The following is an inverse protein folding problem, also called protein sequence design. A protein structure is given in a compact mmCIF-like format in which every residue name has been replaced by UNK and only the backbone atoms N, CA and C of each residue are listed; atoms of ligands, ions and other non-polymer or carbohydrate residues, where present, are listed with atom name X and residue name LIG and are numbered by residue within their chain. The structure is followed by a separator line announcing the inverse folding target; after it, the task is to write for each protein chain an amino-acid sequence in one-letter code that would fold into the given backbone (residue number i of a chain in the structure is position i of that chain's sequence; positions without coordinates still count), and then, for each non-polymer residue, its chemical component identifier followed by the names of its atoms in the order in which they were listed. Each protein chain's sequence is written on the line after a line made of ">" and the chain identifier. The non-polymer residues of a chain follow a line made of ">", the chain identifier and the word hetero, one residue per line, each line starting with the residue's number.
data_IF_653096425157
#
_entry.id   IF_653096425157
#
_cell.length_a   1.000
_cell.length_b   1.000
_cell.length_c   1.000
_cell.angle_alpha   90.00
_cell.angle_beta   90.00
_cell.angle_gamma   90.00
#
_symmetry.space_group_name_H-M   'P 1'
#
loop_
_entity.id
_entity.type
_entity.pdbx_description
1 polymer ?
#
# COMPACT_ATOMS: atom_id res chain seq x y z
N UNK A 1 -1.77 55.20 48.89
CA UNK A 1 -2.09 54.31 47.89
C UNK A 1 -1.08 53.21 47.69
N UNK A 2 -1.54 52.46 47.69
CA UNK A 2 -1.13 51.43 46.67
C UNK A 2 0.71 50.97 46.17
N UNK A 3 1.19 49.63 46.12
CA UNK A 3 1.12 48.48 46.08
C UNK A 3 2.01 47.28 46.12
N UNK A 4 1.31 45.64 47.31
CA UNK A 4 2.21 44.98 47.02
C UNK A 4 2.49 44.73 45.62
N UNK A 5 3.85 44.38 45.49
CA UNK A 5 4.10 43.32 44.73
C UNK A 5 4.94 42.04 44.36
N UNK A 6 3.64 41.06 44.42
CA UNK A 6 3.18 39.71 44.18
C UNK A 6 4.53 38.76 43.18
N UNK A 7 5.17 38.55 43.31
CA UNK A 7 6.45 37.65 42.69
C UNK A 7 5.98 36.46 43.04
N UNK A 8 4.89 35.96 41.38
CA UNK A 8 4.83 34.37 41.08
C UNK A 8 6.03 34.33 40.02
N UNK A 9 6.40 32.76 41.02
CA UNK A 9 7.22 32.14 40.36
C UNK A 9 6.45 31.45 39.06
N UNK A 10 6.94 31.25 37.77
CA UNK A 10 6.39 30.50 36.80
C UNK A 10 7.34 29.42 36.84
N UNK A 11 6.76 27.82 37.43
CA UNK A 11 6.96 26.92 37.15
C UNK A 11 6.79 26.41 35.82
N UNK A 12 8.00 26.33 34.76
CA UNK A 12 7.86 25.53 33.71
C UNK A 12 7.84 24.00 33.67
N UNK A 13 6.42 23.59 33.57
CA UNK A 13 6.76 21.84 33.64
C UNK A 13 6.96 21.79 31.96
N UNK A 14 8.11 20.85 32.12
CA UNK A 14 8.69 20.61 31.20
C UNK A 14 8.02 18.88 30.53
N UNK A 15 7.04 19.25 29.29
CA UNK A 15 6.41 17.69 29.03
C UNK A 15 7.56 17.34 28.35
N UNK A 16 7.68 15.79 28.93
CA UNK A 16 8.04 15.09 28.24
C UNK A 16 7.54 14.30 26.99
N UNK A 17 8.13 14.97 25.96
CA UNK A 17 7.44 14.10 24.73
C UNK A 17 8.16 12.68 24.24
N UNK A 18 7.30 11.48 24.64
CA UNK A 18 7.54 10.40 24.05
C UNK A 18 7.49 10.21 22.77
N UNK A 19 8.36 10.68 22.13
CA UNK A 19 8.79 9.83 21.14
C UNK A 19 8.43 8.54 20.44
N UNK A 20 7.08 9.23 19.48
CA UNK A 20 6.74 8.00 19.10
C UNK A 20 7.62 7.11 17.61
N UNK A 21 8.33 6.13 18.12
CA UNK A 21 9.35 5.85 17.00
C UNK A 21 8.61 5.14 15.96
N UNK A 22 8.81 5.69 14.33
CA UNK A 22 7.99 5.68 13.36
C UNK A 22 8.92 4.11 12.84
N UNK A 23 8.34 2.93 12.19
CA UNK A 23 8.87 2.10 11.79
C UNK A 23 8.41 1.99 10.51
N UNK A 24 9.01 2.06 8.99
CA UNK A 24 9.11 1.37 7.68
C UNK A 24 8.74 -0.33 7.84
N UNK A 25 7.27 -0.84 7.40
CA UNK A 25 6.82 -1.85 7.09
C UNK A 25 6.79 -2.34 5.58
N UNK A 26 6.91 -3.59 4.99
CA UNK A 26 6.29 -3.78 3.71
C UNK A 26 5.57 -5.20 4.56
N UNK A 27 4.24 -5.35 3.26
CA UNK A 27 3.72 -6.37 3.08
C UNK A 27 4.60 -7.78 3.15
N UNK A 28 4.46 -8.77 3.97
CA UNK A 28 5.24 -9.79 4.04
C UNK A 28 6.61 -9.73 4.53
N UNK A 29 6.95 -8.36 5.17
CA UNK A 29 7.98 -8.29 5.49
C UNK A 29 8.50 -8.52 7.15
N UNK A 30 9.43 -8.89 7.37
CA UNK A 30 9.73 -9.23 8.69
C UNK A 30 10.60 -8.36 9.36
N UNK A 31 10.47 -7.67 10.50
CA UNK A 31 11.28 -6.69 11.33
C UNK A 31 11.40 -6.99 12.76
N UNK A 32 12.56 -6.64 13.33
CA UNK A 32 13.00 -6.87 14.74
C UNK A 32 12.62 -5.70 15.34
N UNK A 33 11.60 -5.70 16.49
CA UNK A 33 11.44 -4.39 17.59
C UNK A 33 12.19 -4.96 18.78
N UNK A 34 12.95 -4.01 19.22
CA UNK A 34 13.42 -4.10 21.01
C UNK A 34 12.30 -3.11 21.69
N UNK A 35 11.15 -3.86 22.53
CA UNK A 35 10.47 -3.53 23.09
C UNK A 35 10.39 -3.68 24.83
N UNK A 36 9.89 -2.78 25.61
CA UNK A 36 10.01 -2.57 27.62
C UNK A 36 9.41 -4.23 27.54
N UNK A 37 10.62 -4.89 28.43
CA UNK A 37 9.97 -6.24 28.98
C UNK A 37 9.05 -5.79 30.48
N UNK A 38 9.53 -4.38 30.95
CA UNK A 38 8.59 -4.04 32.17
C UNK A 38 7.42 -3.44 32.31
N UNK A 39 6.94 -2.80 30.72
CA UNK A 39 5.76 -2.34 30.26
C UNK A 39 4.86 -2.38 29.47
N UNK A 40 4.03 -1.76 29.49
CA UNK A 40 3.07 -2.08 28.13
C UNK A 40 4.06 -1.15 27.04
N UNK A 41 3.74 -1.85 26.25
CA UNK A 41 3.98 -1.00 24.33
C UNK A 41 3.04 -1.20 23.88
N UNK A 42 2.70 0.17 23.07
CA UNK A 42 1.84 0.28 22.20
C UNK A 42 2.24 0.17 20.55
N UNK A 43 1.63 -0.75 20.11
CA UNK A 43 1.77 -0.91 18.24
C UNK A 43 0.87 -0.75 17.37
N UNK A 44 0.61 0.61 16.72
CA UNK A 44 -0.39 1.47 16.00
C UNK A 44 0.09 0.85 14.30
N UNK A 45 -0.66 0.70 13.20
CA UNK A 45 -0.34 0.83 11.97
C UNK A 45 -0.84 2.14 11.57
N UNK A 46 -0.11 2.97 10.92
CA UNK A 46 -0.43 4.23 10.14
C UNK A 46 -1.43 4.21 9.29
N UNK A 47 -2.71 4.89 9.37
CA UNK A 47 -3.86 4.68 8.97
C UNK A 47 -4.31 2.89 8.14
N UNK A 48 -4.65 2.44 9.16
CA UNK A 48 -4.75 1.04 9.15
C UNK A 48 -4.92 0.22 10.87
N UNK A 49 -5.88 -0.69 10.71
CA UNK A 49 -5.95 -1.45 11.97
C UNK A 49 -5.65 -2.86 12.23
N UNK A 50 -5.05 -3.26 13.43
CA UNK A 50 -4.48 -4.52 13.48
C UNK A 50 -5.96 -5.31 14.06
N UNK A 51 -6.41 -5.67 13.19
CA UNK A 51 -7.84 -6.95 13.48
C UNK A 51 -6.72 -8.43 13.50
N UNK A 52 -5.68 -8.91 13.41
CA UNK A 52 -5.21 -10.25 14.57
C UNK A 52 -3.99 -9.79 14.38
N UNK A 53 -3.50 -11.18 16.03
CA UNK A 53 -2.13 -10.75 16.03
C UNK A 53 -1.62 -12.44 16.68
N UNK A 54 -1.14 -13.02 15.88
CA UNK A 54 -0.70 -14.75 16.11
C UNK A 54 1.01 -14.93 16.84
N UNK A 55 0.74 -14.93 17.73
CA UNK A 55 2.37 -15.17 18.75
C UNK A 55 1.88 -16.53 19.32
N UNK A 56 3.69 -17.12 20.10
CA UNK A 56 3.96 -18.17 20.84
C UNK A 56 2.70 -18.23 22.18
N UNK A 57 2.03 -19.06 22.40
CA UNK A 57 1.35 -19.06 23.84
C UNK A 57 2.23 -18.55 25.10
N UNK A 58 1.50 -17.87 25.84
CA UNK A 58 2.39 -17.26 26.74
C UNK A 58 3.39 -16.69 26.82
N UNK A 59 3.62 -16.16 25.58
CA UNK A 59 5.25 -15.14 25.37
C UNK A 59 4.60 -13.28 25.91
N UNK A 60 3.24 -13.20 25.15
CA UNK A 60 2.87 -12.27 25.69
C UNK A 60 1.21 -11.96 26.03
N UNK A 61 1.06 -10.45 26.52
CA UNK A 61 -0.19 -10.26 26.80
C UNK A 61 -0.47 -9.38 25.83
N UNK A 62 -1.88 -9.27 25.30
CA UNK A 62 -2.22 -8.36 24.53
C UNK A 62 -3.74 -7.89 24.62
N UNK A 63 -3.76 -6.64 24.36
CA UNK A 63 -4.97 -5.73 24.74
C UNK A 63 -5.52 -4.89 23.45
N UNK A 64 -6.29 -5.12 22.56
CA UNK A 64 -7.22 -4.07 21.34
C UNK A 64 -7.36 -2.91 21.87
N UNK A 65 -7.35 -1.60 21.15
CA UNK A 65 -8.10 -0.79 21.43
C UNK A 65 -9.09 -0.41 20.10
N UNK A 66 -10.38 -0.52 20.37
CA UNK A 66 -11.37 -0.46 19.26
C UNK A 66 -11.46 0.82 18.55
N UNK A 67 -11.00 1.82 19.07
CA UNK A 67 -11.21 3.42 18.53
C UNK A 67 -10.14 3.38 17.29
N UNK A 68 -8.92 3.23 17.63
CA UNK A 68 -8.19 3.02 16.45
C UNK A 68 -7.29 2.09 16.00
N UNK A 69 -7.54 1.18 16.49
CA UNK A 69 -7.14 -0.53 15.78
C UNK A 69 -6.30 -0.59 16.28
N UNK A 70 -4.97 -0.03 16.95
CA UNK A 70 -3.96 -0.06 18.23
C UNK A 70 -3.80 -1.35 18.64
N UNK A 71 -2.80 -1.59 18.88
CA UNK A 71 -2.37 -2.93 20.24
C UNK A 71 -1.59 -2.71 21.06
N UNK A 72 -1.93 -2.79 22.58
CA UNK A 72 -0.87 -2.94 23.71
C UNK A 72 -0.48 -4.04 24.15
N UNK A 73 0.60 -4.28 24.04
CA UNK A 73 1.63 -6.01 24.24
C UNK A 73 2.45 -5.39 25.78
N UNK A 74 2.67 -6.69 26.39
CA UNK A 74 3.18 -7.06 27.46
C UNK A 74 3.93 -8.06 27.37
N UNK A 75 4.87 -8.06 27.09
CA UNK A 75 6.33 -8.86 26.87
C UNK A 75 6.34 -9.92 28.25
N UNK A 76 6.43 -11.50 27.92
CA UNK A 76 6.35 -12.43 29.26
C UNK A 76 7.18 -13.37 28.55
N UNK A 77 7.85 -13.73 27.82
CA UNK A 77 8.82 -14.50 26.70
C UNK A 77 10.16 -13.28 27.48
N UNK A 78 11.15 -14.15 27.93
CA UNK A 78 12.80 -13.23 27.39
C UNK A 78 14.07 -13.93 26.63
N UNK A 79 13.20 -14.64 25.85
CA UNK A 79 13.49 -14.89 24.79
C UNK A 79 13.09 -14.40 23.50
N UNK A 80 13.78 -14.30 22.32
CA UNK A 80 13.38 -13.54 21.10
C UNK A 80 11.94 -14.34 20.38
N UNK A 81 10.86 -13.84 20.18
CA UNK A 81 9.54 -14.52 19.59
C UNK A 81 9.16 -13.70 18.38
N UNK A 82 8.48 -14.57 17.42
CA UNK A 82 7.66 -13.82 16.58
C UNK A 82 6.00 -13.68 16.50
N UNK A 83 5.81 -12.68 16.13
CA UNK A 83 4.10 -11.86 16.26
C UNK A 83 4.06 -11.73 14.99
N UNK A 84 2.97 -12.15 14.40
CA UNK A 84 2.02 -12.31 13.09
C UNK A 84 1.17 -11.02 13.28
N UNK A 85 1.22 -10.31 12.51
CA UNK A 85 -0.13 -8.97 12.39
C UNK A 85 -0.52 -9.30 11.64
N UNK A 86 -1.69 -9.25 10.90
CA UNK A 86 -3.16 -8.81 10.20
C UNK A 86 -3.91 -7.62 10.10
N UNK A 87 -4.20 -6.75 9.34
CA UNK A 87 -4.69 -5.26 9.64
C UNK A 87 -6.07 -5.82 8.20
N UNK A 88 -6.51 -4.31 9.13
CA UNK A 88 -8.04 -4.37 8.48
C UNK A 88 -8.23 -4.56 7.02
N UNK A 89 -6.88 -3.66 6.50
CA UNK A 89 -6.78 -3.56 5.06
C UNK A 89 -6.23 -4.63 4.37
N UNK A 90 -5.85 -5.89 5.07
CA UNK A 90 -5.58 -7.53 4.29
C UNK A 90 -3.89 -7.21 4.82
N UNK A 91 -3.23 -6.01 5.03
CA UNK A 91 -1.57 -6.62 4.96
C UNK A 91 -1.14 -7.22 6.02
N UNK A 92 -0.15 -8.16 6.02
CA UNK A 92 0.23 -9.15 6.25
C UNK A 92 1.78 -8.85 6.85
N UNK A 93 2.11 -8.99 8.39
CA UNK A 93 3.87 -8.78 8.40
C UNK A 93 4.31 -9.32 9.87
N UNK A 94 5.55 -10.24 9.44
CA UNK A 94 5.90 -10.44 11.41
C UNK A 94 6.78 -9.25 11.41
N UNK A 95 7.38 -9.73 12.85
CA UNK A 95 7.79 -8.37 13.92
C UNK A 95 8.48 -9.57 15.24
N UNK A 96 9.75 -9.65 14.48
CA UNK A 96 10.72 -10.59 15.81
C UNK A 96 10.71 -9.47 16.78
N UNK A 97 10.49 -9.75 18.08
CA UNK A 97 10.03 -9.34 19.28
C UNK A 97 10.81 -9.44 20.21
N UNK A 98 11.81 -8.34 20.74
CA UNK A 98 12.89 -8.59 21.89
C UNK A 98 12.46 -7.56 23.22
N UNK A 99 12.76 -7.80 24.21
CA UNK A 99 12.72 -7.24 25.74
C UNK A 99 13.92 -6.59 26.24
N UNK A 100 13.56 -5.37 26.56
CA UNK A 100 14.89 -4.72 27.30
C UNK A 100 14.28 -3.88 28.43
N UNK A 101 14.96 -4.15 29.25
CA UNK A 101 14.78 -2.87 30.90
C UNK A 101 14.34 -1.37 30.73
N UNK A 102 13.58 -1.22 29.57
CA UNK A 102 13.47 0.63 29.58
C UNK A 102 11.80 0.88 29.48
N UNK A 103 11.47 2.08 29.81
CA UNK A 103 10.15 2.47 30.01
C UNK A 103 9.32 2.09 28.57
N UNK A 104 7.78 1.81 28.90
CA UNK A 104 6.50 1.70 27.65
C UNK A 104 7.11 2.56 26.38
N UNK A 105 7.05 1.44 25.02
CA UNK A 105 6.97 2.40 23.77
C UNK A 105 5.53 2.72 23.49
N UNK A 106 5.68 3.75 22.70
CA UNK A 106 4.92 3.78 20.98
C UNK A 106 5.66 3.48 19.67
N UNK A 107 5.20 2.38 19.35
CA UNK A 107 5.74 1.95 17.86
C UNK A 107 4.54 2.69 16.63
N UNK A 108 4.80 3.14 16.00
CA UNK A 108 3.92 3.75 14.90
C UNK A 108 4.58 3.21 13.87
N UNK A 109 4.07 1.55 13.24
CA UNK A 109 4.28 1.14 12.11
C UNK A 109 3.64 1.59 10.67
N UNK A 110 4.91 2.39 10.06
CA UNK A 110 3.98 3.14 8.50
C UNK A 110 3.98 2.10 7.56
N UNK A 111 3.39 1.76 7.17
CA UNK A 111 3.32 1.05 5.53
C UNK A 111 3.86 1.87 4.48
N UNK A 112 5.18 1.08 4.05
CA UNK A 112 5.85 1.81 3.36
C UNK A 112 4.74 1.94 1.74
N UNK A 113 4.23 2.70 1.30
CA UNK A 113 3.79 3.29 0.47
C UNK A 113 4.70 2.90 -0.55
N UNK A 114 5.02 2.22 -1.55
CA UNK A 114 6.36 2.25 -2.62
C UNK A 114 5.91 3.75 -2.98
N UNK A 115 6.57 4.78 -2.41
CA UNK A 115 7.40 6.03 -3.33
C UNK A 115 7.87 4.91 -3.97
N UNK A 116 7.63 4.98 -5.34
CA UNK A 116 8.20 5.44 -6.25
C UNK A 116 9.26 6.34 -6.59
N UNK A 117 10.46 6.16 -6.45
CA UNK A 117 10.81 7.16 -6.63
C UNK A 117 10.91 7.66 -8.14
N UNK A 118 10.48 8.93 -7.90
CA UNK A 118 10.50 9.87 -9.22
C UNK A 118 11.30 9.88 -10.18
N UNK A 119 11.46 8.19 -11.04
CA UNK A 119 12.52 8.35 -12.12
C UNK A 119 11.05 9.28 -13.32
N UNK A 120 11.20 9.83 -13.72
CA UNK A 120 10.57 11.27 -14.28
C UNK A 120 9.27 10.90 -14.31
N UNK A 121 7.66 11.87 -14.43
CA UNK A 121 6.78 10.91 -14.58
C UNK A 121 6.22 11.07 -16.18
N UNK A 122 5.65 9.19 -16.15
CA UNK A 122 5.00 9.20 -17.67
C UNK A 122 3.35 9.58 -16.65
N UNK A 123 3.14 10.67 -16.56
CA UNK A 123 1.56 11.29 -16.60
C UNK A 123 0.78 10.78 -17.15
N UNK A 124 0.19 9.88 -17.04
CA UNK A 124 -0.97 9.39 -17.35
C UNK A 124 -1.50 7.63 -17.05
N UNK A 125 -2.32 8.78 -15.52
CA UNK A 125 -2.95 7.75 -14.95
C UNK A 125 -4.60 9.01 -14.50
N UNK A 126 -5.50 9.01 -15.50
CA UNK A 126 -6.67 10.10 -15.49
C UNK A 126 -7.84 9.21 -14.75
N UNK A 127 -8.31 9.86 -13.32
CA UNK A 127 -8.96 9.65 -12.78
C UNK A 127 -9.90 10.81 -12.52
N UNK A 128 -11.46 11.04 -12.22
CA UNK A 128 -11.91 12.22 -11.67
C UNK A 128 -11.70 12.56 -10.39
N UNK A 129 -11.49 13.54 -9.97
CA UNK A 129 -11.25 14.25 -8.08
C UNK A 129 -11.00 13.51 -7.19
N UNK A 130 -10.73 12.10 -7.29
CA UNK A 130 -10.15 11.12 -5.61
C UNK A 130 -8.91 10.87 -5.78
N UNK A 131 -8.31 10.62 -4.80
CA UNK A 131 -7.23 9.95 -4.68
C UNK A 131 -7.27 8.65 -5.05
N UNK A 132 -6.55 8.35 -5.99
CA UNK A 132 -6.37 6.48 -6.60
C UNK A 132 -6.21 5.96 -5.76
N UNK A 133 -7.06 4.36 -5.26
CA UNK A 133 -7.06 4.32 -4.26
C UNK A 133 -5.47 2.73 -4.66
N UNK A 134 -4.78 2.75 -3.42
CA UNK A 134 -3.49 2.04 -3.52
C UNK A 134 -3.68 0.54 -3.73
N UNK A 135 -4.46 0.07 -4.13
CA UNK A 135 -4.88 -1.64 -4.77
C UNK A 135 -4.78 -1.36 -6.28
N UNK A 136 -5.17 -0.07 -6.64
CA UNK A 136 -5.43 0.05 -8.16
C UNK A 136 -3.77 0.20 -8.71
N UNK A 137 -2.85 1.08 -7.68
CA UNK A 137 -1.44 1.37 -8.26
C UNK A 137 -0.94 -0.02 -7.95
N UNK A 138 -1.19 -0.28 -6.86
CA UNK A 138 -0.23 -2.05 -6.71
C UNK A 138 -0.74 -2.67 -8.06
N UNK A 139 -2.04 -3.11 -8.72
CA UNK A 139 -2.11 -4.05 -9.34
C UNK A 139 -1.45 -3.29 -10.57
N UNK A 140 -0.98 -2.61 -11.34
CA UNK A 140 -0.59 -1.79 -12.56
C UNK A 140 0.76 -1.98 -12.30
N UNK A 141 1.43 -1.85 -10.60
CA UNK A 141 2.83 -2.15 -10.69
C UNK A 141 3.31 -3.65 -10.93
N UNK A 142 2.30 -4.55 -10.07
CA UNK A 142 2.97 -5.93 -10.32
C UNK A 142 1.98 -6.03 -12.09
N UNK A 143 1.29 -6.30 -12.18
CA UNK A 143 1.11 -5.70 -13.98
C UNK A 143 2.23 -5.40 -14.71
N UNK A 144 2.89 -4.07 -14.56
CA UNK A 144 4.09 -3.58 -15.07
C UNK A 144 5.28 -4.78 -15.58
N UNK A 145 5.45 -5.32 -13.75
CA UNK A 145 6.43 -5.75 -13.70
C UNK A 145 6.63 -7.42 -14.07
N UNK A 146 5.18 -7.95 -14.08
CA UNK A 146 4.68 -8.87 -14.64
C UNK A 146 5.06 -9.99 -12.93
N UNK A 147 5.40 -9.15 -11.75
CA UNK A 147 5.05 -9.61 -10.39
C UNK A 147 3.88 -10.55 -9.66
N UNK A 148 4.60 -11.71 -9.05
CA UNK A 148 2.92 -12.46 -8.27
C UNK A 148 2.88 -11.25 -7.57
N UNK A 149 1.57 -11.64 -7.43
CA UNK A 149 0.41 -10.78 -6.62
C UNK A 149 -0.68 -11.74 -5.64
N UNK A 150 -0.81 -11.39 -4.32
CA UNK A 150 -1.41 -12.69 -3.39
C UNK A 150 -2.58 -12.74 -3.87
N UNK A 151 -3.58 -13.63 -3.86
CA UNK A 151 -5.55 -13.34 -4.18
C UNK A 151 -5.88 -12.95 -5.51
N UNK A 152 -4.61 -12.85 -6.23
CA UNK A 152 -4.94 -12.28 -7.49
C UNK A 152 -4.23 -13.81 -8.77
N UNK A 153 -5.52 -14.28 -9.76
CA UNK A 153 -4.88 -15.36 -10.63
C UNK A 153 -4.87 -14.42 -12.05
N UNK A 154 -3.56 -14.84 -12.35
CA UNK A 154 -3.22 -14.82 -13.76
C UNK A 154 -3.19 -15.64 -14.89
N UNK A 155 -4.14 -15.03 -15.83
CA UNK A 155 -4.48 -16.41 -16.93
C UNK A 155 -3.89 -15.44 -17.98
N UNK A 156 -2.73 -16.23 -18.70
CA UNK A 156 -2.55 -15.89 -20.40
C UNK A 156 -4.09 -15.76 -21.66
N UNK A 157 -3.92 -15.05 -21.66
CA UNK A 157 -5.22 -14.88 -23.24
C UNK A 157 -4.20 -14.80 -24.45
N UNK A 158 -4.49 -15.73 -25.41
CA UNK A 158 -4.28 -16.10 -26.80
C UNK A 158 -5.78 -15.34 -27.11
N UNK A 159 -5.96 -13.83 -27.04
CA UNK A 159 -7.44 -13.54 -27.51
C UNK A 159 -7.09 -12.99 -28.70
N UNK A 160 -8.35 -12.78 -29.22
CA UNK A 160 -8.39 -12.13 -31.17
C UNK A 160 -7.54 -11.03 -31.39
N UNK A 161 -7.07 -9.95 -32.08
CA UNK A 161 -6.53 -9.06 -32.98
C UNK A 161 -7.58 -8.33 -33.21
N UNK A 162 -7.56 -7.51 -32.09
CA UNK A 162 -9.11 -6.57 -32.65
C UNK A 162 -8.20 -5.57 -33.53
N UNK A 163 -8.81 -4.76 -34.89
CA UNK A 163 -8.21 -4.19 -35.44
C UNK A 163 -9.11 -2.38 -35.08
N UNK A 164 -8.83 -1.20 -34.61
CA UNK A 164 -9.62 -0.07 -34.14
C UNK A 164 -9.37 0.42 -35.77
N UNK A 165 -10.18 2.10 -35.84
CA UNK A 165 -10.15 3.11 -36.32
C UNK A 165 -8.81 3.48 -36.37
N UNK A 166 -7.74 3.93 -37.35
CA UNK A 166 -7.03 5.11 -37.17
C UNK A 166 -5.46 4.45 -37.46
N UNK A 167 -5.39 2.95 -37.53
CA UNK A 167 -4.61 1.80 -37.55
C UNK A 167 -4.06 1.36 -35.97
N UNK A 168 -4.48 1.43 -35.34
CA UNK A 168 -4.03 0.87 -33.64
C UNK A 168 -5.04 -0.49 -33.28
N UNK A 169 -4.00 -1.44 -33.08
CA UNK A 169 -4.34 -2.89 -33.21
C UNK A 169 -4.58 -3.14 -31.86
N UNK A 170 -4.87 -4.10 -31.50
CA UNK A 170 -5.04 -4.81 -29.59
C UNK A 170 -4.91 -6.34 -30.05
N UNK A 171 -3.53 -6.68 -28.88
CA UNK A 171 -3.72 -7.80 -28.41
C UNK A 171 -3.85 -8.73 -27.33
N UNK A 172 -4.89 -9.22 -26.76
CA UNK A 172 -4.78 -9.49 -25.34
C UNK A 172 -3.65 -10.17 -24.88
N UNK A 173 -3.30 -10.15 -23.93
CA UNK A 173 -1.96 -11.21 -23.36
C UNK A 173 -2.60 -11.51 -22.03
N UNK A 174 -2.83 -10.37 -21.06
CA UNK A 174 -3.12 -11.36 -19.33
C UNK A 174 -4.44 -10.50 -18.99
N UNK A 175 -4.87 -11.38 -18.40
CA UNK A 175 -5.73 -10.87 -17.33
C UNK A 175 -5.16 -11.71 -15.86
N UNK A 176 -5.57 -10.33 -15.03
CA UNK A 176 -5.34 -10.59 -13.40
C UNK A 176 -6.57 -10.15 -12.65
N UNK A 177 -6.43 -11.24 -11.98
CA UNK A 177 -8.28 -11.46 -11.61
C UNK A 177 -8.09 -11.46 -10.14
N UNK A 178 -8.47 -10.22 -9.62
CA UNK A 178 -8.84 -10.38 -8.40
C UNK A 178 -10.36 -10.08 -7.05
N UNK A 179 -10.59 -9.74 -6.15
CA UNK A 179 -11.80 -10.30 -5.68
C UNK A 179 -12.48 -8.88 -6.07
N UNK A 180 -12.03 -7.77 -5.88
CA UNK A 180 -12.89 -6.50 -6.40
C UNK A 180 -12.48 -5.62 -7.58
N UNK A 181 -11.44 -5.67 -8.30
CA UNK A 181 -10.42 -5.46 -9.57
C UNK A 181 -10.36 -6.54 -10.14
N UNK A 182 -10.13 -6.24 -11.74
CA UNK A 182 -9.48 -6.94 -12.74
C UNK A 182 -8.83 -6.03 -13.01
N UNK A 183 -7.57 -6.12 -13.53
CA UNK A 183 -6.29 -5.75 -14.42
C UNK A 183 -6.34 -6.67 -15.62
N UNK A 184 -6.19 -6.18 -16.73
CA UNK A 184 -5.97 -6.57 -18.11
C UNK A 184 -4.72 -6.03 -18.90
N UNK A 185 -3.10 -7.07 -19.37
CA UNK A 185 -2.38 -6.13 -20.12
C UNK A 185 -2.39 -6.72 -21.60
N UNK A 186 -2.93 -5.74 -22.77
CA UNK A 186 -2.93 -5.75 -24.11
C UNK A 186 -1.69 -4.80 -24.49
N UNK A 187 -1.14 -5.36 -25.92
CA UNK A 187 -0.51 -5.29 -26.44
C UNK A 187 -1.19 -4.37 -27.00
N UNK A 188 -0.72 -2.89 -27.49
CA UNK A 188 -1.27 -2.02 -28.68
C UNK A 188 -0.13 -1.80 -29.42
N UNK A 189 -0.30 -2.12 -30.86
CA UNK A 189 -0.08 -1.78 -32.04
C UNK A 189 -0.25 -0.88 -32.83
N UNK A 190 0.86 0.17 -33.53
CA UNK A 190 0.66 0.68 -34.31
C UNK A 190 0.66 0.88 -36.09
N UNK A 191 -0.46 -0.12 -36.54
CA UNK A 191 -0.39 -0.25 -37.87
C UNK A 191 -0.54 1.04 -39.10
N UNK A 192 -0.54 2.04 -38.73
CA UNK A 192 -0.67 3.28 -39.62
C UNK A 192 0.77 3.48 -40.05
N UNK A 193 0.91 4.30 -41.33
CA UNK A 193 2.19 4.92 -41.51
C UNK A 193 2.81 6.53 -41.16
N UNK A 194 2.22 6.45 -39.83
CA UNK A 194 2.14 7.88 -39.40
C UNK A 194 1.68 7.45 -37.64
N UNK A 195 3.01 8.65 -36.82
CA UNK A 195 3.04 8.50 -35.57
C UNK A 195 1.74 8.86 -34.75
N UNK A 196 1.42 7.55 -33.91
CA UNK A 196 -0.23 7.63 -33.34
C UNK A 196 -0.01 8.20 -31.67
N UNK A 197 -0.93 8.83 -31.55
CA UNK A 197 -0.70 9.68 -29.82
C UNK A 197 -2.05 8.87 -29.77
N UNK A 198 -1.32 7.76 -28.21
CA UNK A 198 -2.72 7.45 -27.59
C UNK A 198 -3.29 8.30 -26.51
N UNK A 199 -4.45 7.48 -26.33
CA UNK A 199 -5.64 8.60 -25.38
C UNK A 199 -6.05 7.42 -24.33
N UNK A 200 -5.89 7.80 -23.44
CA UNK A 200 -6.97 6.93 -22.44
C UNK A 200 -8.23 6.83 -22.93
N UNK A 201 -9.36 7.86 -23.02
CA UNK A 201 -10.34 8.23 -23.50
C UNK A 201 -10.78 6.83 -24.56
N UNK A 202 -10.40 6.65 -25.28
CA UNK A 202 -10.11 5.30 -26.00
C UNK A 202 -10.33 4.03 -25.45
N UNK A 203 -10.14 3.53 -24.77
CA UNK A 203 -10.61 2.48 -23.49
C UNK A 203 -11.65 2.79 -22.43
N UNK A 204 -11.35 4.22 -22.04
CA UNK A 204 -12.50 4.39 -20.54
C UNK A 204 -13.87 4.07 -21.39
N UNK A 205 -14.30 3.48 -19.75
CA UNK A 205 -16.08 3.19 -19.53
C UNK A 205 -16.73 3.23 -18.41
N UNK A 206 -17.36 3.14 -18.04
CA UNK A 206 -18.07 3.45 -16.54
C UNK A 206 -17.40 2.28 -15.11
N UNK A 207 -16.98 0.97 -16.31
CA UNK A 207 -16.23 -0.08 -15.25
C UNK A 207 -14.84 0.47 -15.35
N UNK A 208 -13.85 0.77 -15.58
CA UNK A 208 -12.60 1.18 -16.10
C UNK A 208 -12.06 2.36 -14.62
N UNK A 209 -11.44 1.74 -13.88
CA UNK A 209 -11.04 2.81 -13.26
C UNK A 209 -9.45 3.41 -13.40
N UNK A 210 -8.76 2.61 -13.91
CA UNK A 210 -7.51 3.08 -14.50
C UNK A 210 -6.58 2.71 -15.66
N UNK A 211 -6.27 3.37 -16.36
CA UNK A 211 -5.21 3.01 -17.85
C UNK A 211 -4.08 3.66 -17.62
N UNK A 212 -3.54 2.73 -17.99
CA UNK A 212 -1.74 3.33 -18.49
C UNK A 212 -0.78 2.89 -19.52
N UNK A 213 0.05 3.77 -20.28
CA UNK A 213 0.27 3.04 -21.28
C UNK A 213 2.27 3.05 -20.96
N UNK A 214 3.03 2.18 -21.33
CA UNK A 214 3.99 1.90 -21.15
C UNK A 214 4.68 3.16 -22.34
N UNK A 215 3.61 3.51 -23.22
CA UNK A 215 4.40 4.85 -24.32
C UNK A 215 3.50 5.58 -24.69
N UNK A 216 3.05 6.77 -24.53
CA UNK A 216 2.01 7.55 -25.03
C UNK A 216 1.67 7.90 -26.77
N UNK A 217 3.09 7.57 -27.31
CA UNK A 217 2.86 7.86 -28.58
C UNK A 217 3.92 6.76 -29.26
N UNK A 218 3.32 6.03 -30.20
CA UNK A 218 3.74 4.64 -30.83
C UNK A 218 4.13 5.41 -32.12
N UNK A 219 5.42 5.14 -32.84
CA UNK A 219 5.42 5.50 -34.22
C UNK A 219 5.16 4.52 -35.31
N UNK A 220 5.23 4.45 -36.26
CA UNK A 220 4.66 3.56 -37.25
C UNK A 220 5.45 2.08 -37.18
N UNK A 221 4.37 1.07 -36.96
CA UNK A 221 4.68 0.18 -36.90
C UNK A 221 5.49 -0.40 -34.78
N UNK A 222 5.36 0.26 -34.31
CA UNK A 222 5.90 0.60 -32.54
C UNK A 222 4.75 -0.80 -31.71
N UNK A 223 5.43 -0.89 -31.22
CA UNK A 223 4.49 -1.53 -29.67
C UNK A 223 4.50 -0.80 -28.56
N UNK A 224 3.27 -0.63 -27.96
CA UNK A 224 3.16 -0.49 -26.23
C UNK A 224 2.40 -1.56 -25.35
N UNK A 225 2.62 -1.00 -24.44
CA UNK A 225 1.45 -2.13 -23.06
C UNK A 225 0.74 -1.42 -22.97
N UNK A 226 -0.82 -1.46 -22.92
CA UNK A 226 -1.64 -0.85 -22.23
C UNK A 226 -1.90 -1.52 -20.72
N UNK A 227 -1.92 -1.42 -19.77
CA UNK A 227 -2.52 -1.58 -18.40
C UNK A 227 -4.10 -0.99 -17.87
N UNK A 228 -5.11 -1.52 -17.94
CA UNK A 228 -6.66 -1.51 -17.67
C UNK A 228 -6.90 -1.80 -16.41
N UNK A 229 -7.63 -1.14 -15.23
CA UNK A 229 -8.03 -1.39 -14.09
C UNK A 229 -9.23 -1.69 -14.36
N UNK A 230 -10.15 -2.57 -14.08
CA UNK A 230 -11.95 -2.60 -14.06
C UNK A 230 -12.08 -2.99 -12.54
N UNK A 231 -13.45 -2.42 -11.91
CA UNK A 231 -13.88 -2.65 -11.07
C UNK A 231 -14.51 -4.19 -11.00
N UNK A 232 -15.19 -5.11 -10.66
CA UNK A 232 -15.36 -6.21 -10.73
C UNK A 232 -17.07 -5.72 -10.07
N UNK A 233 -17.88 -6.09 -10.78
CA UNK A 233 -19.51 -5.93 -10.49
C UNK A 233 -19.64 -7.25 -9.88
N UNK A 234 -20.24 -6.61 -8.31
CA UNK A 234 -21.07 -7.71 -7.59
C UNK A 234 -22.87 -8.13 -8.21
N UNK A 235 -22.98 -8.78 -8.92
CA UNK A 235 -24.76 -8.83 -9.35
C UNK A 235 -25.72 -9.21 -8.21
#
# INVERSE_FOLDING_TARGET
>A
MRKLFLAGAMVILSQASIAATSISIKDNSDIALTLSQANYNRLVVKNDKIVEAVFPPNAMGIKRDEQDGSVYVMLTATNPFTLFLTTESGRHFSVTLNGEDTLGKTIELVPLQVVVQKTNPVKNVSLPGAAIPESIVSLITHMERREYIQGVNVKHQYGRVERWKGGLTLLPKESWEGSDLKGEIIEVYNSSKEPLKLSESWFANDSVKAIKFSKATLAPKETAMLYRVQGVAHG
#
